data_IF_637238076417
#
_entry.id   IF_637238076417
#
_cell.length_a   1.000
_cell.length_b   1.000
_cell.length_c   1.000
_cell.angle_alpha   90.00
_cell.angle_beta   90.00
_cell.angle_gamma   90.00
#
_symmetry.space_group_name_H-M   'P 1'
#
loop_
_entity.id
_entity.type
_entity.pdbx_description
1 polymer ?
#
# COMPACT_ATOMS: atom_id res chain seq x y z
N UNK A 1 -21.76 -31.26 54.53
CA UNK A 1 -22.24 -29.99 54.12
C UNK A 1 -21.60 -28.81 54.51
N UNK A 2 -20.56 -28.43 55.38
CA UNK A 2 -19.91 -27.00 55.74
C UNK A 2 -18.85 -26.89 54.88
N UNK A 3 -17.94 -27.84 53.67
CA UNK A 3 -16.84 -27.67 53.36
C UNK A 3 -17.41 -27.70 51.58
N UNK A 4 -18.69 -28.08 51.52
CA UNK A 4 -18.68 -27.27 49.93
C UNK A 4 -19.72 -25.79 50.22
N UNK A 5 -19.80 -25.26 51.45
CA UNK A 5 -20.55 -24.29 51.28
C UNK A 5 -19.08 -23.15 51.36
N UNK A 6 -18.23 -23.29 51.92
CA UNK A 6 -17.03 -22.60 51.78
C UNK A 6 -16.23 -22.63 50.96
N UNK A 7 -16.45 -23.78 49.89
CA UNK A 7 -15.79 -23.86 48.72
C UNK A 7 -16.33 -22.92 47.84
N UNK A 8 -17.92 -22.51 47.58
CA UNK A 8 -19.03 -22.38 46.82
C UNK A 8 -18.59 -20.65 47.04
N UNK A 9 -18.43 -20.58 47.95
CA UNK A 9 -18.43 -18.76 48.63
C UNK A 9 -17.21 -18.23 48.25
N UNK A 10 -16.10 -19.04 48.32
CA UNK A 10 -14.64 -18.48 47.74
C UNK A 10 -14.55 -18.33 45.91
N UNK A 11 -15.43 -19.19 45.36
CA UNK A 11 -15.57 -19.25 44.27
C UNK A 11 -16.23 -17.95 43.75
N UNK A 12 -17.96 -17.65 44.54
CA UNK A 12 -18.02 -16.29 44.47
C UNK A 12 -17.71 -14.92 44.82
N UNK A 13 -16.61 -15.09 45.51
CA UNK A 13 -15.35 -13.81 46.20
C UNK A 13 -14.61 -13.64 44.90
N UNK A 14 -14.20 -14.76 44.22
CA UNK A 14 -13.29 -14.57 43.22
C UNK A 14 -13.83 -14.22 41.83
N UNK A 15 -15.01 -14.53 41.80
CA UNK A 15 -15.86 -13.47 40.50
C UNK A 15 -16.56 -12.33 40.52
N UNK A 16 -16.05 -11.69 41.84
CA UNK A 16 -16.45 -10.27 42.04
C UNK A 16 -15.56 -9.08 41.63
N UNK A 17 -14.51 -9.58 41.57
CA UNK A 17 -12.76 -8.57 41.11
C UNK A 17 -12.97 -8.28 40.08
N UNK A 18 -13.87 -8.12 39.20
CA UNK A 18 -13.92 -7.66 37.60
C UNK A 18 -13.73 -6.40 38.01
N UNK A 19 -12.68 -5.14 37.93
CA UNK A 19 -12.58 -3.99 38.22
C UNK A 19 -13.38 -3.24 36.78
N UNK A 20 -14.45 -2.85 36.34
CA UNK A 20 -14.75 -2.20 35.40
C UNK A 20 -13.77 -1.08 34.85
N UNK A 21 -13.08 -1.69 33.58
CA UNK A 21 -12.75 -0.65 32.74
C UNK A 21 -13.90 0.46 31.96
N UNK A 22 -13.02 1.66 32.17
CA UNK A 22 -14.08 2.86 31.85
C UNK A 22 -14.33 2.98 30.25
N UNK A 23 -15.65 2.10 29.78
CA UNK A 23 -15.83 2.59 28.19
C UNK A 23 -15.87 3.92 28.11
N UNK A 24 -14.81 4.70 27.27
CA UNK A 24 -14.69 6.12 26.94
C UNK A 24 -15.62 6.05 25.69
N UNK A 25 -16.67 6.71 25.49
CA UNK A 25 -17.78 6.89 24.33
C UNK A 25 -17.09 7.57 23.09
N UNK A 26 -16.61 6.96 22.28
CA UNK A 26 -16.14 7.45 21.22
C UNK A 26 -17.01 8.22 20.18
N UNK A 27 -16.89 9.08 19.87
CA UNK A 27 -18.05 10.07 18.77
C UNK A 27 -17.38 9.41 17.95
N UNK A 28 -18.55 9.54 16.97
CA UNK A 28 -18.68 9.39 15.84
C UNK A 28 -18.58 10.73 15.17
N UNK A 29 -18.00 10.77 14.37
CA UNK A 29 -17.26 11.84 13.43
C UNK A 29 -16.41 11.08 11.92
N UNK A 30 -17.37 10.81 10.71
CA UNK A 30 -16.84 10.92 9.14
C UNK A 30 -15.73 9.67 9.31
N UNK A 31 -15.66 8.93 8.59
CA UNK A 31 -14.75 8.59 7.75
C UNK A 31 -14.40 8.90 6.39
N UNK A 32 -13.19 9.61 6.70
CA UNK A 32 -13.02 10.44 5.42
C UNK A 32 -11.93 9.45 4.93
N UNK A 33 -11.72 9.06 4.00
CA UNK A 33 -10.98 8.25 3.27
C UNK A 33 -9.56 8.75 2.92
N UNK A 34 -8.62 8.07 3.95
CA UNK A 34 -7.19 8.66 4.54
C UNK A 34 -6.34 8.00 3.35
N UNK A 35 -6.28 9.25 2.45
CA UNK A 35 -5.31 9.14 0.83
C UNK A 35 -4.20 8.51 1.50
N UNK A 36 -4.22 7.09 1.04
CA UNK A 36 -2.84 6.42 1.58
C UNK A 36 -1.75 7.34 0.20
N UNK A 37 -1.65 8.26 0.03
CA UNK A 37 -0.43 9.58 -1.01
C UNK A 37 0.45 10.00 0.29
N UNK A 38 0.67 9.76 1.37
CA UNK A 38 1.12 10.37 2.66
C UNK A 38 2.51 10.16 2.27
N UNK A 39 3.45 11.49 1.11
CA UNK A 39 4.43 11.36 0.99
C UNK A 39 5.68 10.83 2.19
N UNK A 40 6.40 10.25 2.66
CA UNK A 40 7.09 10.09 3.44
C UNK A 40 8.23 10.87 3.39
N UNK A 41 8.73 11.77 4.57
CA UNK A 41 9.43 13.03 4.42
C UNK A 41 10.75 12.59 5.29
N UNK A 42 11.75 12.60 5.13
CA UNK A 42 12.90 12.53 6.09
C UNK A 42 13.40 14.12 6.00
N UNK A 43 13.85 14.20 7.36
CA UNK A 43 14.21 15.86 7.68
C UNK A 43 16.19 15.52 8.28
N UNK A 44 16.52 16.10 7.13
CA UNK A 44 18.02 16.67 7.53
C UNK A 44 18.94 17.69 8.10
N UNK A 45 19.04 17.77 8.89
CA UNK A 45 20.00 19.04 9.53
C UNK A 45 21.14 19.47 9.32
N UNK A 46 21.46 20.67 8.68
CA UNK A 46 22.62 20.95 8.53
C UNK A 46 23.42 22.00 9.65
N UNK A 47 24.39 22.01 9.99
CA UNK A 47 25.08 23.22 10.58
C UNK A 47 26.03 24.21 9.79
N UNK A 48 25.96 25.03 10.56
CA UNK A 48 26.75 26.39 9.92
C UNK A 48 28.16 25.80 8.83
N UNK A 49 28.96 25.02 9.34
CA UNK A 49 29.82 24.85 8.46
C UNK A 49 29.38 24.13 7.17
N UNK A 50 28.36 23.44 7.36
CA UNK A 50 27.75 22.61 5.60
C UNK A 50 26.44 23.08 5.62
N UNK A 51 26.00 24.31 5.04
CA UNK A 51 24.63 25.15 4.69
C UNK A 51 24.55 23.90 3.49
N UNK A 52 22.98 23.71 3.53
CA UNK A 52 22.28 23.43 2.06
C UNK A 52 21.92 24.81 1.58
N UNK A 53 22.08 24.47 0.10
CA UNK A 53 21.94 25.58 -0.71
C UNK A 53 20.47 25.25 -1.89
N UNK A 54 19.35 25.86 -1.34
CA UNK A 54 18.35 25.61 -2.37
C UNK A 54 18.83 26.19 -3.86
N UNK A 55 17.74 25.74 -4.50
CA UNK A 55 17.29 26.13 -5.78
C UNK A 55 16.37 27.95 -6.12
N UNK A 56 16.35 28.47 -6.65
CA UNK A 56 15.84 30.39 -6.50
C UNK A 56 14.19 29.80 -6.03
N UNK A 57 13.74 28.83 -6.69
CA UNK A 57 12.12 28.79 -6.35
C UNK A 57 11.80 27.72 -5.69
N UNK A 58 12.65 27.31 -4.31
CA UNK A 58 12.64 26.44 -3.77
C UNK A 58 11.22 27.39 -1.90
N UNK A 59 10.91 26.89 -1.96
CA UNK A 59 9.73 27.42 -0.54
C UNK A 59 10.32 26.88 0.53
N UNK A 60 10.45 27.66 1.81
CA UNK A 60 10.95 27.32 2.45
C UNK A 60 10.12 28.02 4.42
N UNK A 61 10.60 27.08 5.16
CA UNK A 61 9.74 27.57 6.48
C UNK A 61 10.50 27.41 7.59
N UNK A 62 9.88 28.68 8.39
CA UNK A 62 11.00 28.78 9.89
C UNK A 62 10.40 28.20 10.88
N UNK A 63 11.21 27.17 11.19
CA UNK A 63 10.64 25.97 12.53
C UNK A 63 12.03 26.34 13.88
N UNK A 64 11.21 26.78 15.11
CA UNK A 64 12.23 26.66 16.44
C UNK A 64 11.57 25.34 16.86
N UNK A 65 13.07 24.69 17.06
CA UNK A 65 13.08 23.38 18.59
C UNK A 65 12.54 23.76 19.81
N UNK A 66 12.72 22.83 20.66
CA UNK A 66 12.60 22.90 22.11
C UNK A 66 13.56 23.85 22.65
N UNK A 67 15.01 23.65 22.21
CA UNK A 67 15.62 23.60 22.98
C UNK A 67 15.96 25.76 22.42
N UNK A 68 14.75 26.27 21.80
CA UNK A 68 15.22 27.52 21.30
C UNK A 68 16.05 27.87 20.11
N UNK A 69 16.09 26.74 19.71
CA UNK A 69 17.09 26.52 18.54
C UNK A 69 16.56 26.71 17.36
N UNK A 70 16.44 28.24 16.04
CA UNK A 70 16.24 28.81 15.06
C UNK A 70 16.16 27.68 13.81
N UNK A 71 15.84 27.20 12.61
CA UNK A 71 16.18 26.51 11.82
C UNK A 71 15.15 27.04 10.28
N UNK A 72 15.51 27.40 9.33
CA UNK A 72 15.33 27.15 8.08
C UNK A 72 15.28 26.27 7.18
N UNK A 73 14.17 25.83 6.98
CA UNK A 73 13.55 24.50 6.73
C UNK A 73 13.14 24.33 4.92
N UNK A 74 13.96 23.46 3.94
CA UNK A 74 13.69 24.01 2.27
C UNK A 74 12.34 22.86 2.09
N UNK A 75 11.31 22.98 1.86
CA UNK A 75 9.99 22.07 1.24
C UNK A 75 10.75 20.98 -0.12
N UNK A 76 10.76 19.95 -0.19
CA UNK A 76 10.57 19.57 -1.51
C UNK A 76 9.70 20.30 -2.50
N UNK A 77 10.18 20.06 -4.08
CA UNK A 77 9.14 20.81 -5.28
C UNK A 77 8.53 19.34 -5.29
N UNK A 78 7.24 19.32 -4.69
CA UNK A 78 6.37 17.92 -5.33
C UNK A 78 5.94 18.68 -6.41
N UNK A 79 6.04 17.76 -7.68
CA UNK A 79 5.57 17.42 -9.09
C UNK A 79 4.17 17.25 -8.76
N UNK A 80 3.22 17.90 -9.06
CA UNK A 80 2.06 17.72 -9.05
C UNK A 80 1.67 16.83 -10.30
N UNK A 81 1.89 15.94 -10.20
CA UNK A 81 1.19 14.98 -11.25
C UNK A 81 0.19 15.31 -12.01
N UNK A 82 0.32 16.43 -12.93
CA UNK A 82 -0.84 16.89 -13.90
C UNK A 82 -2.02 15.87 -14.06
N UNK A 83 -2.74 15.60 -13.45
CA UNK A 83 -4.07 14.81 -13.64
C UNK A 83 -4.35 15.26 -14.86
N UNK A 84 -4.86 13.81 -15.68
CA UNK A 84 -4.79 14.21 -16.88
C UNK A 84 -6.09 14.58 -17.06
N UNK A 85 -6.73 16.01 -17.58
CA UNK A 85 -7.92 16.55 -17.77
C UNK A 85 -8.13 15.94 -18.92
N UNK A 86 -9.66 15.02 -19.17
CA UNK A 86 -10.33 14.69 -20.86
C UNK A 86 -9.91 15.76 -21.17
N UNK A 87 -9.12 15.89 -22.39
CA UNK A 87 -8.66 16.71 -23.65
C UNK A 87 -9.96 16.59 -24.45
N UNK A 88 -10.68 18.00 -24.42
CA UNK A 88 -12.06 18.43 -24.67
C UNK A 88 -10.95 18.67 -26.35
N UNK A 89 -11.74 18.36 -27.32
CA UNK A 89 -10.99 18.35 -28.64
C UNK A 89 -11.79 19.83 -29.05
N UNK A 90 -10.32 20.73 -29.11
CA UNK A 90 -10.69 21.47 -30.05
C UNK A 90 -9.44 21.34 -31.33
N UNK A 91 -9.69 21.58 -32.55
CA UNK A 91 -8.79 21.75 -33.76
C UNK A 91 -7.75 22.85 -33.80
N UNK A 92 -6.84 23.22 -34.51
CA UNK A 92 -6.08 22.67 -35.32
C UNK A 92 -4.55 23.41 -34.87
N UNK A 93 -3.41 22.84 -35.91
CA UNK A 93 -2.54 22.91 -36.50
C UNK A 93 -1.62 24.03 -35.40
N UNK A 94 0.05 23.57 -35.17
CA UNK A 94 1.34 23.63 -36.09
C UNK A 94 2.38 23.05 -35.38
N UNK A 95 3.05 21.89 -36.25
CA UNK A 95 4.60 22.07 -36.17
C UNK A 95 4.99 22.14 -34.79
N UNK A 96 5.27 20.74 -34.25
CA UNK A 96 6.16 19.88 -33.83
C UNK A 96 6.82 18.63 -34.47
N UNK A 97 7.01 18.24 -35.16
CA UNK A 97 7.29 16.68 -36.09
C UNK A 97 9.22 16.62 -34.99
N UNK A 98 8.87 16.66 -33.97
CA UNK A 98 9.97 15.32 -33.01
C UNK A 98 9.44 13.87 -32.72
N UNK A 99 10.00 13.26 -33.29
CA UNK A 99 9.36 11.69 -33.57
C UNK A 99 8.97 11.06 -31.96
N UNK A 100 7.80 11.29 -31.57
CA UNK A 100 7.39 10.18 -30.76
C UNK A 100 6.93 8.67 -31.45
N UNK A 101 8.15 7.96 -31.92
CA UNK A 101 7.85 6.81 -32.02
C UNK A 101 6.99 6.64 -30.85
N UNK A 102 5.48 6.28 -31.03
CA UNK A 102 4.60 5.95 -30.39
C UNK A 102 4.59 4.32 -30.15
N UNK A 103 6.36 4.15 -29.16
CA UNK A 103 6.27 2.64 -28.71
C UNK A 103 4.98 2.22 -28.09
N UNK A 104 4.72 1.18 -29.10
CA UNK A 104 3.26 1.02 -28.84
C UNK A 104 3.42 -0.24 -27.64
N UNK A 105 3.22 0.38 -25.97
CA UNK A 105 3.14 -0.25 -25.32
C UNK A 105 2.70 -1.31 -24.91
N UNK A 106 3.52 -2.70 -24.64
CA UNK A 106 2.98 -4.37 -24.69
C UNK A 106 2.10 -3.92 -23.48
N UNK A 107 0.92 -4.94 -24.13
CA UNK A 107 -0.41 -4.99 -22.72
C UNK A 107 0.14 -5.98 -21.76
N UNK A 108 0.00 -6.13 -20.32
CA UNK A 108 0.53 -6.72 -19.39
C UNK A 108 0.14 -8.40 -19.80
N UNK A 109 -1.21 -9.08 -20.50
CA UNK A 109 -0.85 -10.19 -21.01
C UNK A 109 0.00 -10.56 -21.78
N UNK A 110 0.23 -9.65 -23.21
CA UNK A 110 1.80 -9.92 -24.22
C UNK A 110 3.19 -9.79 -23.51
N UNK A 111 3.19 -8.93 -22.06
CA UNK A 111 4.25 -9.26 -21.52
C UNK A 111 4.49 -10.16 -20.69
N UNK A 112 3.32 -11.29 -20.54
CA UNK A 112 3.35 -12.64 -19.81
C UNK A 112 3.34 -13.80 -20.09
N UNK A 113 2.87 -13.62 -21.81
CA UNK A 113 3.02 -14.42 -22.80
C UNK A 113 4.58 -15.35 -22.55
N UNK A 114 5.91 -15.01 -22.21
CA UNK A 114 6.86 -15.56 -21.95
C UNK A 114 6.67 -16.85 -20.93
N UNK A 115 5.37 -16.39 -20.30
CA UNK A 115 5.33 -17.84 -18.84
C UNK A 115 4.80 -18.92 -19.48
N UNK A 116 4.51 -18.55 -20.79
CA UNK A 116 3.61 -19.85 -21.51
C UNK A 116 4.65 -20.82 -21.33
N UNK A 117 3.71 -22.31 -21.02
CA UNK A 117 4.30 -23.75 -20.98
C UNK A 117 5.32 -23.59 -19.69
N UNK A 118 5.24 -22.45 -18.55
CA UNK A 118 6.03 -22.78 -17.57
C UNK A 118 5.16 -22.60 -16.27
N UNK A 119 5.75 -23.46 -15.77
CA UNK A 119 5.16 -23.83 -14.35
C UNK A 119 6.14 -23.74 -12.73
N UNK A 120 5.78 -22.89 -11.90
CA UNK A 120 6.29 -22.26 -10.75
C UNK A 120 5.66 -23.41 -9.97
N UNK A 121 6.66 -23.77 -8.74
CA UNK A 121 6.71 -24.79 -7.86
C UNK A 121 7.03 -24.12 -6.09
N UNK A 122 6.18 -23.62 -5.33
CA UNK A 122 6.58 -23.29 -4.10
C UNK A 122 5.86 -24.11 -3.10
N UNK A 123 7.06 -24.40 -1.93
CA UNK A 123 6.73 -25.32 -0.88
C UNK A 123 5.97 -24.45 0.21
N UNK A 124 5.27 -25.32 1.09
CA UNK A 124 4.43 -24.29 2.29
C UNK A 124 4.13 -25.58 3.19
N UNK A 125 5.30 -25.79 3.83
CA UNK A 125 4.61 -26.96 4.83
C UNK A 125 4.49 -28.34 4.33
N UNK A 126 3.22 -28.82 4.62
CA UNK A 126 3.12 -30.02 3.95
C UNK A 126 2.28 -29.79 2.70
N UNK A 127 2.28 -28.78 2.21
CA UNK A 127 1.31 -28.67 0.58
C UNK A 127 2.39 -27.86 -0.09
N UNK A 128 2.97 -28.60 -1.49
CA UNK A 128 3.26 -28.08 -2.60
C UNK A 128 2.53 -27.40 -3.63
N UNK A 129 2.43 -26.14 -4.32
CA UNK A 129 1.46 -25.78 -5.19
C UNK A 129 2.36 -25.26 -6.20
N UNK A 130 1.67 -26.06 -7.64
CA UNK A 130 2.64 -25.86 -8.69
C UNK A 130 1.07 -24.60 -9.48
N UNK A 131 2.11 -23.68 -10.11
CA UNK A 131 1.29 -22.82 -10.67
C UNK A 131 1.93 -22.98 -12.31
N UNK A 132 0.81 -23.66 -13.41
CA UNK A 132 1.27 -23.03 -14.93
C UNK A 132 0.81 -22.19 -15.48
N UNK A 133 1.24 -21.08 -16.01
CA UNK A 133 0.70 -20.10 -16.68
C UNK A 133 -0.37 -20.12 -18.10
N UNK A 134 -1.93 -19.94 -17.35
CA UNK A 134 -2.74 -20.20 -18.71
C UNK A 134 -3.13 -21.77 -18.57
N UNK A 135 -2.83 -22.57 -17.72
CA UNK A 135 -3.14 -23.87 -17.50
C UNK A 135 -3.98 -23.80 -16.59
N UNK A 136 -3.27 -24.81 -15.34
CA UNK A 136 -3.82 -24.72 -14.07
C UNK A 136 -3.14 -24.81 -12.70
N UNK A 137 -3.47 -24.14 -11.46
CA UNK A 137 -2.94 -24.44 -10.26
C UNK A 137 -3.60 -25.78 -9.55
N UNK A 138 -2.37 -26.34 -8.62
CA UNK A 138 -2.79 -27.29 -8.30
C UNK A 138 -1.74 -27.60 -6.91
N UNK A 139 -2.46 -27.95 -5.98
CA UNK A 139 -1.94 -27.99 -4.13
C UNK A 139 -1.89 -29.47 -4.54
N UNK A 140 -0.68 -30.16 -4.57
CA UNK A 140 0.03 -31.11 -4.24
C UNK A 140 0.56 -31.99 -3.09
N UNK A 141 0.68 -32.75 -2.42
CA UNK A 141 1.45 -33.69 -1.26
C UNK A 141 2.01 -34.65 -1.79
N UNK A 142 3.91 -34.65 -1.51
CA UNK A 142 4.58 -35.42 -2.18
C UNK A 142 4.96 -36.27 -1.11
N UNK A 143 5.55 -37.49 -1.37
CA UNK A 143 6.04 -38.30 -0.19
C UNK A 143 7.04 -39.54 -1.53
N UNK A 144 8.47 -39.67 -0.87
CA UNK A 144 8.98 -40.45 -1.89
C UNK A 144 9.67 -39.71 -3.18
N UNK A 145 9.35 -38.81 -3.69
CA UNK A 145 8.79 -38.33 -5.11
C UNK A 145 7.49 -38.97 -5.40
N UNK A 146 6.98 -39.11 -5.14
CA UNK A 146 5.52 -39.49 -5.49
C UNK A 146 4.52 -38.29 -5.14
N UNK A 147 3.38 -38.28 -5.80
CA UNK A 147 2.36 -37.83 -5.40
C UNK A 147 1.42 -37.91 -4.59
N UNK A 148 1.14 -38.29 -3.59
CA UNK A 148 0.38 -38.81 -3.38
C UNK A 148 -1.56 -38.13 -2.67
N UNK A 149 -1.37 -37.26 -3.14
CA UNK A 149 -2.77 -36.30 -2.58
C UNK A 149 -2.05 -34.92 -3.67
N UNK A 150 -3.28 -34.83 -4.58
CA UNK A 150 -3.79 -33.96 -5.16
C UNK A 150 -4.98 -33.11 -5.47
N UNK A 151 -5.11 -31.47 -5.46
CA UNK A 151 -5.98 -30.74 -5.74
C UNK A 151 -5.90 -29.82 -6.58
N UNK A 152 -6.94 -30.01 -7.83
CA UNK A 152 -6.57 -28.56 -8.71
C UNK A 152 -7.53 -27.47 -7.74
N UNK A 153 -6.79 -26.00 -7.99
CA UNK A 153 -7.41 -24.96 -7.21
C UNK A 153 -8.07 -24.12 -8.24
N UNK A 154 -7.78 -24.56 -9.27
CA UNK A 154 -8.82 -24.03 -10.91
C UNK A 154 -8.06 -24.20 -12.20
N UNK A 155 -8.24 -24.00 -12.96
CA UNK A 155 -7.99 -24.13 -14.59
C UNK A 155 -8.02 -22.49 -15.50
N UNK A 156 -7.42 -22.28 -15.75
CA UNK A 156 -7.44 -20.75 -16.42
C UNK A 156 -8.62 -20.84 -17.33
N UNK A 157 -9.62 -19.42 -16.81
CA UNK A 157 -10.64 -19.20 -17.40
C UNK A 157 -10.85 -17.64 -18.16
N UNK A 158 -10.61 -17.94 -19.24
CA UNK A 158 -10.61 -16.21 -19.87
C UNK A 158 -11.94 -15.48 -20.07
N UNK A 159 -12.88 -16.25 -20.21
CA UNK A 159 -14.27 -15.62 -20.08
C UNK A 159 -14.03 -14.33 -18.76
N UNK A 160 -13.70 -15.18 -17.45
CA UNK A 160 -13.96 -14.75 -16.75
C UNK A 160 -13.05 -13.81 -15.98
N UNK A 161 -11.57 -13.92 -16.13
CA UNK A 161 -10.66 -13.44 -16.77
C UNK A 161 -10.87 -12.07 -17.99
N UNK A 162 -11.41 -11.79 -18.80
CA UNK A 162 -11.91 -10.48 -19.60
C UNK A 162 -12.66 -9.91 -18.51
N UNK A 163 -13.90 -10.80 -18.10
CA UNK A 163 -14.89 -10.04 -17.18
C UNK A 163 -14.81 -9.09 -15.93
N UNK A 164 -13.43 -9.94 -15.48
CA UNK A 164 -12.65 -8.92 -13.99
C UNK A 164 -11.97 -8.35 -14.43
N UNK A 165 -11.25 -8.12 -15.69
CA UNK A 165 -10.36 -7.09 -16.06
C UNK A 165 -11.29 -5.49 -16.58
N UNK A 166 -12.46 -6.35 -17.20
CA UNK A 166 -13.24 -4.97 -17.36
C UNK A 166 -13.84 -4.81 -16.33
N UNK A 167 -14.24 -5.22 -15.56
CA UNK A 167 -15.13 -4.18 -14.05
C UNK A 167 -13.76 -3.23 -13.11
N UNK A 168 -12.74 -4.12 -13.45
CA UNK A 168 -11.19 -3.37 -12.64
C UNK A 168 -10.65 -2.62 -13.32
N UNK A 169 -11.24 -1.42 -14.04
CA UNK A 169 -10.94 -0.03 -15.22
C UNK A 169 -10.86 1.33 -14.25
N UNK A 170 -10.85 0.39 -13.17
CA UNK A 170 -10.50 1.87 -11.93
C UNK A 170 -9.20 1.19 -11.81
N UNK A 171 -8.25 1.70 -12.20
CA UNK A 171 -6.80 1.59 -11.94
C UNK A 171 -6.74 1.81 -9.99
N UNK A 172 -7.31 2.45 -9.74
CA UNK A 172 -7.11 3.00 -7.95
C UNK A 172 -7.27 1.76 -7.54
N UNK A 173 -8.37 0.81 -7.82
CA UNK A 173 -8.84 -0.52 -6.82
C UNK A 173 -7.89 -1.90 -6.39
N UNK A 174 -6.73 -1.32 -7.64
CA UNK A 174 -5.88 -2.75 -7.57
C UNK A 174 -4.96 -3.06 -6.43
N UNK A 175 -5.53 -2.41 -5.12
CA UNK A 175 -4.48 -2.34 -3.76
C UNK A 175 -5.28 -3.83 -2.97
N UNK A 176 -4.09 -4.90 -2.68
CA UNK A 176 -4.36 -6.15 -2.17
C UNK A 176 -4.23 -5.05 -0.68
N UNK A 177 -5.34 -5.44 -0.55
CA UNK A 177 -5.71 -4.50 1.16
C UNK A 177 -4.37 -5.39 2.29
N UNK A 178 -4.18 -6.74 1.68
CA UNK A 178 -3.30 -7.50 2.40
C UNK A 178 -1.64 -7.03 1.92
N UNK A 179 -1.30 -6.53 0.92
CA UNK A 179 0.00 -6.11 0.79
C UNK A 179 0.64 -5.26 1.69
N UNK A 180 1.63 -5.39 2.12
CA UNK A 180 2.43 -4.48 3.27
C UNK A 180 2.82 -2.76 2.22
N UNK A 181 2.62 -3.51 0.76
CA UNK A 181 3.15 -1.98 0.22
C UNK A 181 1.68 -1.62 -1.12
N UNK A 182 1.90 -0.15 -0.51
CA UNK A 182 0.46 -0.01 -0.84
C UNK A 182 0.52 0.92 -2.05
N UNK A 183 1.58 0.53 -2.71
CA UNK A 183 1.26 1.17 -4.14
C UNK A 183 1.51 0.35 -5.59
N UNK A 184 1.73 -1.32 -4.84
CA UNK A 184 2.53 -2.35 -5.57
C UNK A 184 0.96 -2.70 -6.42
N UNK A 185 0.49 -2.15 -7.62
CA UNK A 185 -0.47 -2.98 -8.50
C UNK A 185 -0.23 -3.98 -9.37
N UNK A 186 -1.19 -4.40 -9.50
CA UNK A 186 -1.31 -6.21 -10.00
C UNK A 186 -2.23 -6.45 -11.56
N UNK A 187 -1.84 -7.30 -12.31
CA UNK A 187 -2.89 -8.20 -13.17
C UNK A 187 -3.24 -9.19 -12.67
N UNK A 188 -4.50 -9.31 -12.96
CA UNK A 188 -5.53 -10.24 -12.42
C UNK A 188 -5.68 -11.39 -13.99
N UNK A 189 -5.84 -12.74 -13.27
CA UNK A 189 -6.11 -13.72 -13.92
C UNK A 189 -6.90 -14.55 -13.16
N UNK A 190 -8.24 -15.02 -13.45
CA UNK A 190 -9.09 -16.40 -12.92
C UNK A 190 -8.70 -17.42 -13.28
N UNK A 191 -8.80 -18.50 -12.32
CA UNK A 191 -8.94 -19.92 -12.73
C UNK A 191 -10.19 -20.69 -11.76
N UNK A 192 -10.95 -20.87 -12.29
CA UNK A 192 -12.33 -21.51 -12.40
C UNK A 192 -12.36 -23.11 -12.25
N UNK A 193 -13.32 -23.44 -12.18
CA UNK A 193 -13.89 -25.27 -12.18
C UNK A 193 -12.44 -25.93 -11.60
N UNK A 194 -11.91 -25.54 -10.19
CA UNK A 194 -11.13 -26.42 -9.82
C UNK A 194 -11.92 -27.80 -8.88
N UNK A 195 -11.25 -28.83 -8.25
CA UNK A 195 -11.53 -30.15 -7.72
C UNK A 195 -12.64 -29.67 -6.51
N UNK A 196 -13.51 -30.33 -6.95
CA UNK A 196 -14.86 -30.34 -5.84
C UNK A 196 -14.51 -29.81 -4.14
N UNK A 197 -14.99 -28.90 -3.75
CA UNK A 197 -14.81 -28.77 -2.17
C UNK A 197 -15.71 -29.32 -1.82
N UNK A 198 -14.86 -29.76 -0.56
CA UNK A 198 -16.10 -30.99 0.41
C UNK A 198 -16.87 -30.59 1.40
N UNK A 199 -16.70 -28.92 1.64
CA UNK A 199 -16.56 -28.33 2.93
C UNK A 199 -17.90 -27.30 1.75
N UNK A 200 -17.64 -27.00 1.06
CA UNK A 200 -19.09 -26.28 0.34
C UNK A 200 -19.48 -26.65 -0.60
N UNK A 201 -19.50 -27.14 -1.10
CA UNK A 201 -19.74 -28.14 -2.25
C UNK A 201 -19.76 -27.21 -3.73
N UNK A 202 -18.44 -26.44 -4.11
CA UNK A 202 -18.34 -25.44 -5.03
C UNK A 202 -17.21 -26.26 -5.62
N UNK A 203 -16.48 -25.92 -6.65
CA UNK A 203 -15.64 -26.06 -7.10
C UNK A 203 -14.32 -24.83 -6.62
N UNK A 204 -13.31 -25.54 -6.03
CA UNK A 204 -11.83 -24.37 -5.93
C UNK A 204 -12.05 -23.34 -7.34
N UNK A 205 -11.59 -21.75 -6.56
CA UNK A 205 -11.41 -21.27 -7.26
C UNK A 205 -10.22 -20.08 -6.82
N UNK A 206 -9.29 -19.82 -7.95
CA UNK A 206 -8.25 -18.80 -7.54
C UNK A 206 -8.26 -17.99 -8.44
N UNK A 207 -7.91 -16.47 -7.59
CA UNK A 207 -7.77 -15.25 -8.28
C UNK A 207 -6.03 -15.40 -8.29
N UNK A 208 -4.99 -15.39 -9.53
CA UNK A 208 -3.87 -15.30 -9.67
C UNK A 208 -3.35 -13.83 -9.96
N UNK A 209 -2.88 -12.88 -8.75
CA UNK A 209 -2.23 -11.69 -9.15
C UNK A 209 -0.55 -11.82 -9.79
N UNK A 210 -0.19 -11.36 -10.80
CA UNK A 210 0.96 -10.84 -11.10
C UNK A 210 1.13 -9.19 -10.69
N UNK A 211 2.47 -9.53 -10.21
CA UNK A 211 2.98 -8.24 -10.00
C UNK A 211 4.54 -8.11 -10.38
N UNK A 212 4.74 -6.36 -10.69
CA UNK A 212 6.14 -6.60 -10.96
C UNK A 212 7.14 -6.35 -9.89
N UNK A 213 8.28 -7.15 -10.26
CA UNK A 213 9.23 -7.77 -9.09
C UNK A 213 10.75 -8.69 -9.83
N UNK A 214 11.72 -8.27 -10.11
CA UNK A 214 12.95 -8.69 -10.22
C UNK A 214 13.15 -9.22 -9.22
N UNK A 215 14.48 -10.79 -9.51
CA UNK A 215 15.40 -10.69 -11.05
C UNK A 215 14.05 -11.58 -11.69
N UNK A 216 13.53 -12.57 -11.08
CA UNK A 216 12.89 -13.63 -11.60
C UNK A 216 11.29 -13.87 -11.14
N UNK A 217 10.82 -14.70 -12.16
CA UNK A 217 9.50 -14.88 -11.86
C UNK A 217 9.52 -16.32 -11.27
N UNK A 218 8.03 -16.23 -10.12
CA UNK A 218 8.10 -17.25 -9.07
C UNK A 218 6.74 -16.66 -8.32
N UNK A 219 6.34 -17.91 -7.75
CA UNK A 219 5.21 -17.75 -6.69
C UNK A 219 5.43 -16.69 -5.54
N UNK A 220 5.11 -15.89 -4.83
CA UNK A 220 5.45 -14.63 -4.30
C UNK A 220 4.57 -15.20 -2.35
N UNK A 221 3.59 -15.42 -2.44
CA UNK A 221 2.23 -16.23 -1.93
C UNK A 221 1.10 -16.53 -2.45
N UNK A 222 0.99 -17.34 -1.47
CA UNK A 222 -0.50 -18.18 -1.86
C UNK A 222 -1.39 -17.88 -0.56
N UNK A 223 -2.36 -17.59 -0.70
CA UNK A 223 -3.57 -17.51 0.78
C UNK A 223 -5.17 -17.96 0.55
N UNK A 224 -5.79 -18.71 1.11
CA UNK A 224 -6.75 -19.19 1.40
C UNK A 224 -7.67 -18.09 2.04
N UNK A 225 -8.44 -16.97 0.57
CA UNK A 225 -9.40 -16.10 0.94
C UNK A 225 -10.43 -16.75 1.70
N UNK A 226 -10.81 -17.19 1.58
CA UNK A 226 -12.41 -17.76 2.30
C UNK A 226 -12.28 -19.18 1.63
N UNK A 227 -13.06 -19.90 2.78
CA UNK A 227 -13.20 -21.86 2.14
C UNK A 227 -13.14 -22.03 0.70
N UNK A 228 -12.05 -22.60 0.39
CA UNK A 228 -11.93 -23.03 -0.91
C UNK A 228 -11.61 -21.65 -1.80
N UNK A 229 -11.72 -20.58 -1.53
CA UNK A 229 -11.22 -19.13 -2.70
C UNK A 229 -9.94 -19.16 -1.99
N UNK A 230 -9.20 -19.05 -3.75
CA UNK A 230 -7.83 -18.26 -3.51
C UNK A 230 -7.20 -17.18 -4.13
N UNK A 231 -5.89 -17.06 -3.24
CA UNK A 231 -5.16 -15.87 -4.17
C UNK A 231 -3.78 -15.71 -4.19
N UNK A 232 -2.97 -16.40 -5.07
CA UNK A 232 -1.73 -16.42 -5.57
C UNK A 232 -1.47 -15.51 -5.82
N UNK A 233 -0.02 -15.00 -5.58
CA UNK A 233 0.76 -13.94 -6.28
C UNK A 233 2.06 -14.57 -7.12
N UNK A 234 2.11 -14.17 -8.22
CA UNK A 234 2.88 -14.35 -8.90
C UNK A 234 4.23 -12.93 -8.98
N UNK A 235 5.44 -13.22 -8.59
CA UNK A 235 5.93 -11.96 -8.94
C UNK A 235 6.75 -12.21 -10.66
N UNK A 236 6.50 -10.99 -11.17
CA UNK A 236 7.29 -11.53 -12.74
C UNK A 236 8.08 -10.39 -13.00
N UNK A 237 9.67 -10.12 -13.84
CA UNK A 237 10.44 -9.09 -13.87
C UNK A 237 9.69 -8.50 -15.64
N UNK A 238 8.83 -9.34 -15.80
CA UNK A 238 8.33 -9.01 -17.66
C UNK A 238 7.22 -7.80 -17.51
N UNK A 239 6.55 -7.67 -16.01
CA UNK A 239 6.08 -6.89 -15.84
C UNK A 239 6.63 -5.49 -15.64
N UNK A 240 7.37 -5.38 -15.07
CA UNK A 240 8.22 -4.26 -14.46
C UNK A 240 8.19 -3.47 -16.13
N UNK A 241 8.20 -3.60 -16.92
CA UNK A 241 8.89 -3.36 -18.52
C UNK A 241 7.43 -1.86 -18.67
N UNK A 242 6.14 -2.65 -17.98
CA UNK A 242 4.73 -1.87 -18.13
C UNK A 242 4.98 -0.51 -17.17
N UNK A 243 4.81 0.48 -17.48
CA UNK A 243 4.90 2.23 -16.10
C UNK A 243 3.57 1.54 -15.51
N UNK A 244 2.82 0.93 -15.23
CA UNK A 244 1.77 1.17 -14.90
C UNK A 244 1.95 0.09 -13.37
N UNK A 245 3.27 -1.11 -13.81
CA UNK A 245 3.45 -1.74 -12.74
C UNK A 245 4.66 -1.61 -11.71
N UNK A 246 5.43 -0.91 -12.75
CA UNK A 246 6.65 -0.25 -11.82
C UNK A 246 5.98 0.53 -10.38
N UNK A 247 6.64 0.03 -9.41
CA UNK A 247 6.29 0.29 -7.78
C UNK A 247 6.50 1.79 -8.04
N UNK A 248 5.41 2.30 -7.43
CA UNK A 248 5.27 4.13 -7.23
C UNK A 248 6.35 3.97 -6.39
N UNK A 249 7.66 3.74 -6.04
CA UNK A 249 8.42 3.61 -4.73
C UNK A 249 7.59 4.89 -4.15
N UNK A 250 7.77 5.05 -2.80
CA UNK A 250 7.56 6.06 -1.80
C UNK A 250 8.81 6.88 -2.06
N UNK A 251 8.95 7.91 -2.82
CA UNK A 251 9.73 8.69 -2.94
C UNK A 251 9.78 9.19 -1.66
N UNK A 252 11.04 8.88 -1.02
CA UNK A 252 11.49 9.65 0.41
C UNK A 252 11.71 10.96 -0.20
N UNK A 253 10.93 12.17 0.27
CA UNK A 253 11.48 13.67 0.23
C UNK A 253 12.55 14.15 1.13
N UNK A 254 13.29 14.16 0.70
CA UNK A 254 14.46 15.17 1.85
C UNK A 254 13.56 16.58 2.28
N UNK A 255 13.56 17.07 3.46
CA UNK A 255 13.53 18.47 4.22
C UNK A 255 14.89 18.80 4.27
N UNK A 256 15.55 19.97 4.36
CA UNK A 256 16.88 20.16 4.44
C UNK A 256 16.63 21.72 5.43
N UNK A 257 17.08 21.51 6.61
CA UNK A 257 16.77 22.14 7.55
C UNK A 257 18.36 22.92 8.05
N UNK A 258 18.88 24.48 7.43
CA UNK A 258 19.34 24.87 7.89
C UNK A 258 19.15 25.48 9.32
N UNK A 259 20.47 25.50 10.52
CA UNK A 259 20.53 26.10 11.64
C UNK A 259 20.96 27.62 11.82
N UNK A 260 20.00 28.10 12.33
CA UNK A 260 20.09 30.00 11.84
C UNK A 260 20.70 30.19 12.89
N UNK A 261 22.08 31.56 12.59
CA UNK A 261 22.20 32.17 14.21
C UNK A 261 21.03 32.63 15.51
N UNK A 262 21.40 32.92 16.14
CA UNK A 262 20.41 33.00 17.45
C UNK A 262 20.05 34.54 17.38
N UNK A 263 20.86 35.76 16.74
CA UNK A 263 20.20 37.07 16.13
C UNK A 263 20.08 37.57 14.64
N UNK A 264 19.58 35.91 14.12
CA UNK A 264 18.99 36.04 12.54
C UNK A 264 17.59 36.93 12.66
N UNK A 265 17.92 38.56 12.56
CA UNK A 265 16.23 39.14 11.94
C UNK A 265 15.73 38.58 10.78
N UNK A 266 14.61 37.71 10.96
CA UNK A 266 13.75 37.87 9.41
C UNK A 266 13.55 38.63 8.59
N UNK A 267 14.46 39.30 8.13
CA UNK A 267 13.85 40.32 6.39
C UNK A 267 12.61 39.86 6.26
N UNK A 268 11.61 40.51 6.13
CA UNK A 268 10.63 40.23 5.67
C UNK A 268 10.44 39.77 3.94
N UNK A 269 10.64 38.97 3.79
CA UNK A 269 10.64 37.99 2.38
C UNK A 269 9.19 37.97 2.39
N UNK A 270 8.12 38.01 1.29
CA UNK A 270 6.95 38.08 1.59
C UNK A 270 6.24 36.39 1.46
N UNK A 271 7.32 35.48 0.92
CA UNK A 271 7.00 33.90 1.36
C UNK A 271 6.78 33.57 2.64
N UNK A 272 7.09 33.85 3.98
CA UNK A 272 7.32 33.07 4.73
C UNK A 272 5.99 33.26 5.15
N UNK A 273 4.91 32.08 5.47
CA UNK A 273 3.87 31.88 6.44
C UNK A 273 4.28 31.47 7.32
N UNK A 274 3.90 32.14 8.43
CA UNK A 274 3.61 31.78 10.02
C UNK A 274 2.59 31.51 10.73
N UNK A 275 2.79 30.49 11.01
CA UNK A 275 1.93 29.42 12.02
C UNK A 275 1.90 29.63 13.76
N UNK A 276 1.49 30.97 13.91
CA UNK A 276 1.48 30.85 15.95
C UNK A 276 0.35 30.02 16.34
N UNK A 277 0.35 28.72 16.81
CA UNK A 277 -0.13 28.71 17.82
C UNK A 277 -0.32 29.41 19.01
N UNK A 278 -1.62 29.82 18.83
CA UNK A 278 -2.32 31.15 19.99
C UNK A 278 -2.74 29.99 21.14
N UNK A 279 -1.88 30.22 22.25
CA UNK A 279 -1.89 29.78 23.57
C UNK A 279 -2.94 31.08 24.51
N UNK A 280 -4.26 30.42 25.09
CA UNK A 280 -5.16 31.26 25.78
C UNK A 280 -4.29 32.20 26.66
N UNK A 281 -4.97 33.40 27.08
CA UNK A 281 -4.62 33.92 28.11
C UNK A 281 -6.03 33.73 29.21
N UNK A 282 -6.28 33.37 29.79
CA UNK A 282 -7.36 33.51 31.18
C UNK A 282 -7.07 34.77 31.89
N UNK A 283 -7.75 35.81 31.59
CA UNK A 283 -7.25 36.74 32.82
C UNK A 283 -8.08 36.38 33.70
N UNK A 284 -7.48 36.75 34.79
CA UNK A 284 -8.28 36.57 36.37
C UNK A 284 -8.52 38.16 36.46
N UNK A 285 -10.15 38.32 36.65
CA UNK A 285 -10.50 39.23 37.87
C UNK A 285 -11.06 39.08 38.76
N UNK A 286 -10.38 39.85 40.24
CA UNK A 286 -11.13 39.94 41.71
C UNK A 286 -11.64 41.21 41.54
N UNK A 287 -12.94 39.94 42.44
CA UNK A 287 -13.92 40.90 43.00
C UNK A 287 -13.76 41.55 44.70
N UNK A 288 -13.68 43.16 44.66
CA UNK A 288 -13.98 43.48 45.86
C UNK A 288 -13.88 45.09 45.93
N UNK A 289 -15.06 45.65 46.51
CA UNK A 289 -15.17 47.05 47.20
C UNK A 289 -15.34 48.20 45.92
#
# INVERSE_FOLDING_TARGET
>A
MRLFVSLVAVLCIVCSNVLADQIFPSHVAGTLGRSSRESKYKIEFHSEDSPYHPDDDQESVFMPNKDGKNFLCFLPKVEKIKTLKPVTQQNVSSMIVESEKQVKLKTPDELLEVLKDRCFIRQEGWWSYEFCYQNRLRQIHVEEDKVVQEFVLGVYDEEATAAFNQNLSDISALKDPRSKDASQRYHAHQYTNGTQCDLTNQPRETEVRFVCSEPRAMISSITELSTCKYALTIQSPMLCKHPLFQEERAVWHTINCNVLPKDAKVEEDPHITMIMDSEDQSSYFDSSQ
#
